data_IF_487413100589
#
_entry.id   IF_487413100589
#
_cell.length_a   1.000
_cell.length_b   1.000
_cell.length_c   1.000
_cell.angle_alpha   90.00
_cell.angle_beta   90.00
_cell.angle_gamma   90.00
#
_symmetry.space_group_name_H-M   'P 1'
#
loop_
_entity.id
_entity.type
_entity.pdbx_description
1 polymer ?
#
# COMPACT_ATOMS: atom_id res chain seq x y z
N UNK A 1 -48.29 -57.03 42.66
CA UNK A 1 -49.27 -56.92 43.82
C UNK A 1 -49.84 -55.47 43.56
N UNK A 2 -51.05 -55.24 43.27
CA UNK A 2 -52.05 -54.37 43.27
C UNK A 2 -52.39 -54.31 44.81
N UNK A 3 -53.70 -53.00 44.89
CA UNK A 3 -54.88 -52.20 44.37
C UNK A 3 -53.92 -50.67 45.01
N UNK A 4 -55.22 -49.78 43.94
CA UNK A 4 -56.41 -49.49 44.23
C UNK A 4 -56.62 -48.37 45.18
N UNK A 5 -57.41 -47.50 44.93
CA UNK A 5 -58.61 -47.11 44.61
C UNK A 5 -58.78 -44.99 45.15
N UNK A 6 -59.42 -44.27 43.55
CA UNK A 6 -60.72 -43.74 43.22
C UNK A 6 -61.52 -43.28 44.74
N UNK A 7 -61.12 -41.96 44.34
CA UNK A 7 -62.75 -41.30 44.52
C UNK A 7 -62.45 -39.45 44.34
N UNK A 8 -62.60 -39.09 43.34
CA UNK A 8 -64.53 -38.61 43.07
C UNK A 8 -64.96 -37.01 44.35
N UNK A 9 -65.67 -36.48 43.37
CA UNK A 9 -66.64 -35.47 43.68
C UNK A 9 -65.91 -33.95 43.82
N UNK A 10 -66.33 -33.16 42.34
CA UNK A 10 -67.73 -32.60 42.31
C UNK A 10 -68.36 -31.36 43.01
N UNK A 11 -68.19 -30.29 42.67
CA UNK A 11 -69.32 -29.09 42.82
C UNK A 11 -68.76 -28.08 43.75
N UNK A 12 -68.87 -27.43 43.34
CA UNK A 12 -69.82 -25.86 43.35
C UNK A 12 -69.66 -24.58 42.40
N UNK A 13 -70.44 -24.35 41.91
CA UNK A 13 -70.28 -22.82 41.60
C UNK A 13 -70.69 -21.69 42.70
N UNK A 14 -70.04 -20.43 42.76
CA UNK A 14 -70.92 -19.41 42.83
C UNK A 14 -70.22 -17.82 41.96
N UNK A 15 -70.80 -17.64 41.21
CA UNK A 15 -70.27 -15.93 40.68
C UNK A 15 -69.82 -15.36 41.96
N UNK A 16 -68.61 -14.34 41.08
CA UNK A 16 -68.54 -12.89 41.12
C UNK A 16 -67.96 -11.58 40.13
N UNK A 17 -68.82 -11.36 39.84
CA UNK A 17 -68.85 -10.26 38.31
C UNK A 17 -67.72 -8.71 39.37
N UNK A 18 -66.59 -9.08 39.04
CA UNK A 18 -66.11 -7.57 39.72
C UNK A 18 -65.31 -6.20 38.26
N UNK A 19 -65.97 -5.25 38.09
CA UNK A 19 -65.46 -4.71 37.24
C UNK A 19 -64.14 -4.41 37.01
N UNK A 20 -63.49 -3.95 35.96
CA UNK A 20 -62.47 -2.95 36.39
C UNK A 20 -61.39 -2.75 35.53
N UNK A 21 -61.98 -2.02 34.43
CA UNK A 21 -60.99 -1.28 33.35
C UNK A 21 -58.99 -1.31 33.94
N UNK A 22 -58.05 -1.59 34.06
CA UNK A 22 -56.98 -1.05 33.95
C UNK A 22 -56.15 -2.29 33.30
N UNK A 23 -55.31 -2.40 32.28
CA UNK A 23 -54.09 -2.93 31.40
C UNK A 23 -54.22 -2.96 30.25
N UNK A 24 -54.30 -1.58 29.69
CA UNK A 24 -53.91 -1.13 28.34
C UNK A 24 -53.00 -0.04 28.12
N UNK A 25 -52.00 -0.54 28.86
CA UNK A 25 -50.95 0.41 28.38
C UNK A 25 -49.43 0.00 29.15
N UNK A 26 -49.64 -1.38 28.58
CA UNK A 26 -47.56 -1.40 28.61
C UNK A 26 -47.81 -2.50 27.17
N UNK A 27 -47.62 -1.96 26.16
CA UNK A 27 -47.19 -2.79 24.98
C UNK A 27 -46.63 -2.30 23.43
N UNK A 28 -46.87 -0.32 23.93
CA UNK A 28 -45.89 0.48 23.04
C UNK A 28 -44.35 1.04 23.15
N UNK A 29 -43.66 -0.08 23.64
CA UNK A 29 -42.64 0.84 24.47
C UNK A 29 -40.97 -0.14 23.81
N UNK A 30 -41.82 -1.31 22.71
CA UNK A 30 -40.19 -1.98 22.25
C UNK A 30 -40.64 -1.78 20.71
N UNK A 31 -39.98 -0.32 20.40
CA UNK A 31 -39.85 -0.50 18.20
C UNK A 31 -39.40 0.26 18.22
N UNK A 32 -38.45 0.99 18.68
CA UNK A 32 -37.05 2.01 18.19
C UNK A 32 -35.56 1.43 18.88
N UNK A 33 -35.58 -0.09 18.70
CA UNK A 33 -34.19 -0.44 18.28
C UNK A 33 -33.96 -0.14 16.97
N UNK A 34 -33.19 1.32 17.00
CA UNK A 34 -33.15 1.56 15.71
C UNK A 34 -31.77 0.42 14.92
N UNK A 35 -32.50 0.04 14.00
CA UNK A 35 -31.27 -1.05 13.34
C UNK A 35 -30.30 -0.40 13.23
N UNK A 36 -29.12 -0.05 13.61
CA UNK A 36 -28.08 0.53 13.33
C UNK A 36 -27.73 -0.29 11.90
N UNK A 37 -27.76 0.50 11.25
CA UNK A 37 -27.20 0.23 9.76
C UNK A 37 -25.62 -0.24 9.61
N UNK A 38 -24.81 -1.33 9.40
CA UNK A 38 -24.33 -1.14 9.73
C UNK A 38 -23.60 -0.84 8.36
N UNK A 39 -22.68 0.41 8.95
CA UNK A 39 -22.21 1.26 7.56
C UNK A 39 -21.16 0.43 6.30
N UNK A 40 -21.94 1.21 5.60
CA UNK A 40 -21.30 -0.09 4.33
C UNK A 40 -19.89 0.40 3.99
N UNK A 41 -18.95 -1.08 3.83
CA UNK A 41 -17.61 -1.06 3.75
C UNK A 41 -17.00 0.23 2.56
N UNK A 42 -15.79 0.96 3.31
CA UNK A 42 -14.80 1.64 2.73
C UNK A 42 -14.45 0.58 1.63
N UNK A 43 -14.14 0.98 0.71
CA UNK A 43 -13.73 0.37 -0.51
C UNK A 43 -12.29 1.03 -1.39
N UNK A 44 -11.28 0.68 -1.74
CA UNK A 44 -9.98 1.33 -2.34
C UNK A 44 -9.55 0.23 -2.56
N UNK A 45 -8.63 0.45 -4.18
CA UNK A 45 -7.94 -0.48 -5.20
C UNK A 45 -6.70 0.31 -5.57
N UNK A 46 -5.61 -0.35 -6.26
CA UNK A 46 -4.52 0.54 -6.48
C UNK A 46 -3.47 0.05 -6.20
N UNK A 47 -2.46 0.26 -6.04
CA UNK A 47 -0.61 0.11 -5.67
C UNK A 47 -0.29 -1.30 -4.92
N UNK A 48 -0.11 -2.00 -4.93
CA UNK A 48 0.32 -3.65 -4.42
C UNK A 48 1.41 -3.08 -3.43
N UNK A 49 2.47 -1.66 -3.83
CA UNK A 49 3.66 -1.59 -2.84
C UNK A 49 3.09 -1.60 -0.89
N UNK A 50 1.59 -0.81 -0.86
CA UNK A 50 1.41 -1.09 0.43
C UNK A 50 0.49 -1.87 0.76
N UNK A 51 -0.35 -2.72 -0.29
CA UNK A 51 -1.01 -3.18 -0.15
C UNK A 51 -1.00 -4.46 1.47
N UNK A 52 -0.02 -4.77 2.14
CA UNK A 52 0.26 -5.87 3.47
C UNK A 52 -0.17 -4.30 4.41
N UNK A 53 0.46 -3.07 4.55
CA UNK A 53 -0.17 -2.62 5.64
C UNK A 53 -1.39 -1.68 5.30
N UNK A 54 -1.96 -1.91 4.55
CA UNK A 54 -3.08 -1.58 4.15
C UNK A 54 -3.74 -2.56 4.60
N UNK A 55 -3.95 -3.71 4.62
CA UNK A 55 -4.52 -4.69 5.00
C UNK A 55 -4.32 -4.88 6.61
N UNK A 56 -2.78 -4.54 7.04
CA UNK A 56 -3.02 -5.01 8.16
C UNK A 56 -4.23 -3.84 9.26
N UNK A 57 -3.64 -2.31 8.54
CA UNK A 57 -4.57 -1.13 9.33
C UNK A 57 -5.94 -1.50 9.02
N UNK A 58 -6.26 -2.05 7.98
CA UNK A 58 -7.89 -2.55 8.10
C UNK A 58 -8.31 -3.45 8.80
N UNK A 59 -7.41 -4.49 9.33
CA UNK A 59 -7.77 -5.41 10.55
C UNK A 59 -7.52 -4.54 11.87
N UNK A 60 -6.98 -3.96 12.05
CA UNK A 60 -6.83 -3.22 13.67
C UNK A 60 -7.90 -2.08 13.72
N UNK A 61 -7.74 -1.51 12.63
CA UNK A 61 -8.95 -0.11 12.33
C UNK A 61 -10.49 -0.89 12.61
N UNK A 62 -10.48 -1.88 11.93
CA UNK A 62 -11.99 -2.86 12.12
C UNK A 62 -12.33 -3.06 13.78
N UNK A 63 -10.83 -3.31 14.81
CA UNK A 63 -10.95 -3.49 15.66
C UNK A 63 -11.28 -2.32 17.10
N UNK A 64 -10.91 -1.33 16.61
CA UNK A 64 -11.08 -0.18 17.13
C UNK A 64 -11.88 1.09 16.81
N UNK A 65 -12.70 0.82 15.61
CA UNK A 65 -13.46 1.84 15.50
C UNK A 65 -14.79 0.74 14.64
N UNK A 66 -14.96 -0.68 14.39
CA UNK A 66 -15.89 -0.94 14.23
C UNK A 66 -15.94 -0.75 12.75
N UNK A 67 -15.25 0.03 12.15
CA UNK A 67 -15.02 -0.20 10.26
C UNK A 67 -14.60 -0.81 9.67
N UNK A 68 -15.45 -1.53 8.32
CA UNK A 68 -14.62 -2.33 7.57
C UNK A 68 -14.14 -1.77 6.10
N UNK A 69 -12.72 -1.91 6.23
CA UNK A 69 -12.23 -1.29 4.59
C UNK A 69 -11.45 -2.73 3.74
N UNK A 70 -11.89 -2.03 2.93
CA UNK A 70 -11.16 -3.53 1.80
C UNK A 70 -10.18 -2.63 0.76
N UNK A 71 -9.51 -3.43 0.61
CA UNK A 71 -8.54 -2.85 -0.59
C UNK A 71 -8.29 -4.06 -1.37
N UNK A 72 -7.87 -3.25 -2.38
CA UNK A 72 -8.26 -4.81 -3.91
C UNK A 72 -6.55 -3.95 -4.47
N UNK A 73 -5.26 -4.29 -4.42
CA UNK A 73 -3.70 -4.31 -4.75
C UNK A 73 -3.82 -5.09 -6.23
N UNK A 74 -4.42 -3.99 -7.39
CA UNK A 74 -4.53 -4.00 -8.86
C UNK A 74 -3.57 -3.52 -9.51
N UNK A 75 -2.40 -2.59 -8.99
CA UNK A 75 -1.69 -1.78 -9.57
C UNK A 75 -1.90 -0.56 -9.20
N UNK A 76 -0.91 0.66 -9.31
CA UNK A 76 -1.50 2.32 -9.27
C UNK A 76 -2.08 2.62 -10.36
N UNK A 77 -1.87 1.96 -11.47
CA UNK A 77 -2.43 2.69 -13.04
C UNK A 77 -4.39 2.42 -12.62
N UNK A 78 -4.54 0.85 -12.45
CA UNK A 78 -6.07 0.93 -11.91
C UNK A 78 -6.19 1.30 -10.57
N UNK A 79 -5.78 1.69 -9.73
CA UNK A 79 -6.30 2.39 -8.76
C UNK A 79 -6.57 4.06 -9.06
N UNK A 80 -5.93 4.83 -9.93
CA UNK A 80 -6.30 6.10 -10.22
C UNK A 80 -7.49 5.68 -11.31
N UNK A 81 -7.58 4.81 -12.56
CA UNK A 81 -8.65 4.55 -12.63
C UNK A 81 -9.80 4.33 -12.22
N UNK A 82 -10.08 3.65 -11.39
CA UNK A 82 -11.12 2.88 -10.59
C UNK A 82 -11.48 4.40 -9.74
N UNK A 83 -10.55 5.10 -9.18
CA UNK A 83 -10.96 6.38 -8.11
C UNK A 83 -11.84 7.60 -9.29
N UNK A 84 -10.87 7.85 -10.71
CA UNK A 84 -11.32 8.56 -11.48
C UNK A 84 -12.71 8.30 -11.80
N UNK A 85 -13.22 6.75 -11.82
CA UNK A 85 -14.42 6.68 -12.22
C UNK A 85 -15.24 6.73 -11.51
N UNK A 86 -15.65 6.65 -10.10
CA UNK A 86 -15.62 6.65 -8.57
C UNK A 86 -16.47 5.00 -8.46
N UNK A 87 -15.70 4.48 -8.90
CA UNK A 87 -16.06 2.82 -8.62
C UNK A 87 -15.29 2.68 -7.15
N UNK A 88 -14.49 3.33 -6.38
CA UNK A 88 -14.00 3.31 -5.28
C UNK A 88 -14.50 4.32 -4.12
N UNK A 89 -13.72 4.41 -3.13
CA UNK A 89 -14.07 5.43 -2.09
C UNK A 89 -12.94 5.98 -1.81
N UNK A 90 -11.26 5.56 -2.25
CA UNK A 90 -10.48 5.85 -2.48
C UNK A 90 -9.47 5.08 -3.37
N UNK A 91 -8.31 6.04 -3.94
CA UNK A 91 -7.30 4.87 -4.94
C UNK A 91 -6.23 5.30 -4.27
N UNK A 92 -5.25 4.20 -4.46
CA UNK A 92 -4.16 4.24 -3.68
C UNK A 92 -2.83 3.62 -4.94
N UNK A 93 -1.86 4.55 -5.03
CA UNK A 93 -0.93 4.74 -6.09
C UNK A 93 0.58 5.65 -5.41
N UNK A 94 1.44 4.80 -6.29
CA UNK A 94 2.98 5.16 -5.74
C UNK A 94 3.89 5.59 -6.80
N UNK A 95 2.36 6.31 -7.68
CA UNK A 95 3.18 7.10 -8.74
C UNK A 95 1.93 9.20 -8.35
N UNK A 96 3.04 9.87 -7.95
CA UNK A 96 2.34 10.73 -7.95
C UNK A 96 1.73 11.52 -9.39
N UNK A 97 0.17 11.84 -8.77
CA UNK A 97 -0.57 12.54 -10.09
C UNK A 97 -0.37 14.16 -10.00
N UNK A 98 -0.01 14.74 -11.15
CA UNK A 98 -0.03 16.11 -11.73
C UNK A 98 -0.74 16.86 -11.58
N UNK A 99 -0.61 17.92 -10.61
CA UNK A 99 -1.89 18.88 -10.85
C UNK A 99 -2.77 19.17 -11.48
N UNK A 100 -2.21 19.05 -13.19
CA UNK A 100 -3.39 19.04 -14.37
C UNK A 100 -4.43 18.11 -14.39
N UNK A 101 -3.36 16.76 -13.97
CA UNK A 101 -4.19 15.54 -13.72
C UNK A 101 -4.96 14.93 -12.03
N UNK A 102 -4.97 16.24 -11.08
CA UNK A 102 -5.67 16.00 -10.35
C UNK A 102 -6.72 16.64 -10.05
N UNK A 103 -6.84 17.90 -10.96
CA UNK A 103 -7.48 18.87 -11.55
C UNK A 103 -8.83 18.64 -12.09
N UNK A 104 -8.14 17.78 -13.43
CA UNK A 104 -9.28 17.11 -14.05
C UNK A 104 -9.83 16.02 -14.13
N UNK A 105 -8.99 15.30 -12.86
CA UNK A 105 -10.00 14.17 -12.40
C UNK A 105 -10.88 14.48 -11.15
N UNK A 106 -10.59 15.79 -10.86
CA UNK A 106 -11.82 16.74 -9.40
C UNK A 106 -11.19 15.71 -8.08
N UNK A 107 -9.69 15.37 -8.05
CA UNK A 107 -9.20 14.19 -7.34
C UNK A 107 -8.05 15.15 -6.27
N UNK A 108 -8.00 15.12 -4.87
CA UNK A 108 -6.87 15.32 -4.00
C UNK A 108 -6.41 14.62 -3.90
N UNK A 109 -4.72 14.29 -3.64
CA UNK A 109 -3.87 13.29 -3.27
C UNK A 109 -3.06 13.49 -1.88
N UNK A 110 -2.96 12.43 -0.97
CA UNK A 110 -1.98 12.94 -0.34
C UNK A 110 -1.21 11.78 0.41
N UNK A 111 0.29 11.42 0.76
CA UNK A 111 1.42 10.84 1.25
C UNK A 111 -0.03 10.31 2.21
N UNK A 112 0.86 8.80 3.05
CA UNK A 112 0.53 7.79 3.72
C UNK A 112 1.57 7.15 4.17
N UNK A 113 2.44 6.39 3.69
CA UNK A 113 3.80 5.59 3.92
C UNK A 113 4.62 5.64 3.32
N UNK A 114 6.23 5.79 3.49
CA UNK A 114 7.48 5.42 2.71
C UNK A 114 7.83 3.59 2.85
N UNK A 115 8.23 3.48 1.88
CA UNK A 115 9.15 2.01 1.58
C UNK A 115 10.06 2.09 0.64
N UNK A 116 10.95 0.87 0.26
CA UNK A 116 11.83 0.53 -0.66
C UNK A 116 11.70 0.02 -1.71
N UNK A 117 11.50 0.29 -2.88
CA UNK A 117 11.92 -0.80 -4.17
C UNK A 117 13.17 -1.52 -4.03
N UNK A 118 13.23 -2.70 -3.52
CA UNK A 118 14.67 -3.22 -4.00
C UNK A 118 14.35 -4.16 -5.17
N UNK A 119 15.80 -4.40 -5.72
CA UNK A 119 16.44 -5.58 -6.45
C UNK A 119 16.39 -6.79 -5.48
N UNK A 120 15.96 -7.55 -6.22
CA UNK A 120 15.48 -8.98 -5.80
C UNK A 120 16.44 -10.17 -6.83
N UNK A 121 17.38 -10.93 -6.02
CA UNK A 121 17.73 -12.41 -6.58
C UNK A 121 17.46 -13.58 -6.50
N UNK A 122 17.90 -14.32 -7.11
CA UNK A 122 17.82 -15.81 -7.01
C UNK A 122 19.37 -16.72 -7.17
N UNK A 123 20.60 -16.25 -6.58
CA UNK A 123 21.78 -17.11 -6.60
C UNK A 123 21.50 -17.80 -5.68
N UNK A 124 22.19 -18.69 -5.93
CA UNK A 124 22.57 -20.01 -4.37
C UNK A 124 23.64 -19.41 -3.74
N UNK A 125 23.78 -19.28 -2.84
CA UNK A 125 24.96 -18.94 -1.42
C UNK A 125 25.24 -17.42 -1.82
N UNK A 126 24.43 -16.82 -2.22
CA UNK A 126 24.44 -15.51 -2.21
C UNK A 126 23.73 -14.80 -0.88
N UNK A 127 23.68 -14.27 0.20
CA UNK A 127 22.99 -13.76 1.22
C UNK A 127 22.35 -12.39 1.12
N UNK A 128 21.17 -12.09 1.59
CA UNK A 128 20.89 -10.67 1.62
C UNK A 128 21.39 -9.60 2.08
N UNK A 129 21.41 -8.57 0.54
CA UNK A 129 22.89 -7.43 1.18
C UNK A 129 24.04 -7.72 1.02
N UNK A 130 24.55 -9.03 0.63
CA UNK A 130 26.29 -8.93 -0.13
C UNK A 130 26.39 -8.77 -1.50
N UNK A 131 25.51 -9.19 -2.34
CA UNK A 131 25.78 -8.48 -3.76
C UNK A 131 25.81 -7.32 -3.75
N UNK A 132 27.07 -6.46 -3.98
CA UNK A 132 26.63 -4.88 -4.65
C UNK A 132 26.33 -4.58 -6.29
N UNK A 133 25.69 -3.70 -6.23
CA UNK A 133 25.28 -3.40 -7.82
C UNK A 133 24.94 -1.61 -7.81
N UNK A 134 25.40 -1.31 -8.82
CA UNK A 134 24.95 0.46 -9.19
C UNK A 134 23.86 0.52 -9.96
N UNK A 135 23.46 1.32 -10.07
CA UNK A 135 21.93 1.85 -10.63
C UNK A 135 22.84 1.63 -12.50
N UNK A 136 23.52 2.45 -12.50
CA UNK A 136 24.32 1.78 -14.42
C UNK A 136 24.06 0.52 -14.35
N UNK A 137 24.49 -0.64 -13.88
CA UNK A 137 24.67 -2.09 -13.82
C UNK A 137 23.53 -2.46 -13.68
N UNK A 138 22.28 -2.12 -13.09
CA UNK A 138 21.32 -2.63 -13.52
C UNK A 138 20.34 -2.15 -14.75
N UNK A 139 20.99 -0.50 -15.23
CA UNK A 139 20.20 -0.52 -16.72
C UNK A 139 21.26 -1.22 -18.10
N UNK A 140 22.30 -1.33 -17.30
CA UNK A 140 22.65 -2.30 -18.46
C UNK A 140 21.76 -3.63 -18.77
N UNK A 141 21.66 -4.24 -17.44
CA UNK A 141 21.37 -5.50 -17.17
C UNK A 141 19.73 -5.84 -17.81
N UNK A 142 18.67 -4.57 -17.25
CA UNK A 142 17.40 -4.33 -17.57
C UNK A 142 17.13 -4.24 -19.56
N UNK A 143 18.22 -3.08 -19.82
CA UNK A 143 18.50 -3.20 -21.02
C UNK A 143 18.84 -4.21 -22.10
N UNK A 144 19.28 -5.84 -21.63
CA UNK A 144 19.37 -6.78 -21.87
C UNK A 144 21.08 -7.01 -22.43
N UNK A 145 22.12 -5.71 -22.29
CA UNK A 145 23.00 -5.56 -22.38
C UNK A 145 24.01 -6.23 -21.71
N UNK A 146 24.20 -6.19 -20.49
CA UNK A 146 24.50 -7.12 -19.90
C UNK A 146 23.87 -8.55 -19.03
N UNK A 147 24.60 -10.02 -19.80
CA UNK A 147 23.60 -10.83 -19.73
C UNK A 147 23.69 -12.26 -18.80
N UNK A 148 24.86 -12.08 -18.20
CA UNK A 148 25.68 -12.97 -17.31
C UNK A 148 26.13 -12.17 -16.00
N UNK A 149 26.14 -13.38 -15.06
CA UNK A 149 26.05 -12.75 -13.57
C UNK A 149 27.61 -12.91 -13.49
N UNK A 150 28.28 -13.53 -14.22
CA UNK A 150 29.88 -13.02 -14.07
C UNK A 150 30.65 -12.36 -14.81
N UNK A 151 30.02 -11.12 -15.66
CA UNK A 151 30.31 -10.52 -16.23
C UNK A 151 31.34 -9.45 -15.38
N UNK A 152 32.45 -8.95 -16.27
CA UNK A 152 33.26 -8.11 -15.49
C UNK A 152 33.20 -6.92 -14.38
N UNK A 153 31.82 -5.78 -15.24
CA UNK A 153 31.56 -5.51 -14.83
C UNK A 153 30.11 -5.25 -13.38
N UNK A 154 29.71 -6.08 -12.83
CA UNK A 154 29.40 -7.26 -11.81
C UNK A 154 30.61 -7.94 -10.81
N UNK A 155 31.69 -8.26 -11.34
CA UNK A 155 32.68 -9.19 -10.77
C UNK A 155 33.31 -7.97 -10.25
N UNK A 156 33.52 -6.60 -10.75
CA UNK A 156 34.76 -6.08 -10.14
C UNK A 156 34.05 -5.11 -9.10
N UNK A 157 32.76 -5.52 -8.56
CA UNK A 157 31.76 -4.58 -7.74
C UNK A 157 31.89 -5.84 -6.76
N UNK A 158 32.42 -7.18 -7.07
CA UNK A 158 31.81 -8.21 -5.96
C UNK A 158 32.96 -9.06 -6.15
N UNK A 159 34.63 -8.09 -5.94
CA UNK A 159 35.63 -9.06 -5.78
C UNK A 159 35.80 -10.63 -4.68
N UNK A 160 35.49 -10.50 -3.36
CA UNK A 160 34.82 -11.74 -2.90
C UNK A 160 33.53 -12.72 -3.30
N UNK A 161 32.85 -12.62 -4.38
CA UNK A 161 31.87 -13.20 -4.30
C UNK A 161 32.68 -14.26 -5.59
N UNK A 162 32.04 -15.45 -6.13
CA UNK A 162 31.80 -16.59 -6.42
C UNK A 162 30.50 -16.35 -8.03
N UNK A 163 30.23 -15.15 -8.23
CA UNK A 163 29.64 -15.44 -9.83
C UNK A 163 29.17 -16.21 -10.31
N UNK A 164 28.03 -16.76 -10.79
CA UNK A 164 27.90 -17.78 -11.69
C UNK A 164 27.81 -17.44 -12.91
N UNK A 165 28.63 -18.64 -13.89
CA UNK A 165 28.62 -18.29 -15.85
C UNK A 165 27.42 -18.93 -15.97
N UNK A 166 26.10 -17.78 -15.85
CA UNK A 166 24.96 -18.01 -16.05
C UNK A 166 24.53 -17.03 -16.70
N UNK A 167 23.17 -17.05 -17.40
CA UNK A 167 22.36 -15.78 -17.83
C UNK A 167 21.71 -15.64 -17.37
N UNK A 168 21.07 -14.14 -16.87
CA UNK A 168 20.53 -13.37 -15.96
C UNK A 168 19.15 -13.43 -16.60
N UNK A 169 18.32 -13.73 -16.04
CA UNK A 169 16.65 -13.79 -16.03
C UNK A 169 15.72 -12.59 -15.59
N UNK A 170 15.54 -11.18 -16.30
CA UNK A 170 14.85 -10.21 -15.81
C UNK A 170 13.69 -10.69 -15.27
N UNK A 171 13.37 -10.23 -14.36
CA UNK A 171 11.47 -10.21 -13.68
C UNK A 171 11.03 -9.20 -13.60
N UNK A 172 9.95 -8.27 -14.02
CA UNK A 172 9.66 -7.08 -14.06
C UNK A 172 7.95 -6.95 -13.98
N UNK A 173 7.66 -6.11 -13.79
CA UNK A 173 5.87 -5.58 -13.40
C UNK A 173 5.46 -6.18 -14.97
N UNK A 174 4.54 -6.11 -15.29
CA UNK A 174 3.37 -6.62 -16.35
C UNK A 174 2.39 -5.60 -16.61
N UNK A 175 1.55 -5.54 -15.30
CA UNK A 175 0.66 -4.17 -15.50
C UNK A 175 1.45 -2.57 -15.24
N UNK A 176 0.73 -1.54 -15.39
CA UNK A 176 0.83 -0.37 -15.02
C UNK A 176 1.41 -0.04 -13.34
N UNK A 177 2.55 0.12 -12.83
CA UNK A 177 3.20 -0.16 -11.83
C UNK A 177 3.43 1.18 -10.91
N UNK A 178 3.38 1.69 -9.96
CA UNK A 178 4.00 3.24 -9.05
C UNK A 178 5.72 2.52 -8.91
N UNK A 179 5.75 1.00 -8.82
CA UNK A 179 7.33 0.73 -8.68
C UNK A 179 7.59 0.25 -9.42
N UNK A 180 7.34 0.02 -10.97
CA UNK A 180 7.87 0.28 -12.00
C UNK A 180 8.37 1.63 -12.54
N UNK A 181 7.60 2.79 -11.92
CA UNK A 181 7.94 4.49 -12.06
C UNK A 181 9.30 4.48 -11.53
N UNK A 182 9.35 4.04 -10.14
CA UNK A 182 10.51 4.64 -9.26
C UNK A 182 11.54 2.98 -9.82
N UNK A 183 11.97 2.55 -10.61
CA UNK A 183 12.29 1.88 -11.16
C UNK A 183 12.98 2.12 -12.01
N UNK A 184 12.46 2.46 -12.83
CA UNK A 184 12.59 3.37 -14.38
C UNK A 184 13.47 4.47 -14.06
N UNK A 185 12.76 5.01 -13.32
CA UNK A 185 13.12 6.81 -13.17
C UNK A 185 14.47 6.51 -12.22
N UNK A 186 15.12 5.41 -11.44
CA UNK A 186 16.45 5.29 -10.77
C UNK A 186 16.81 4.60 -11.95
N UNK A 187 16.69 3.83 -12.50
CA UNK A 187 17.51 3.83 -13.92
C UNK A 187 18.17 4.47 -14.86
N UNK A 188 16.67 5.57 -15.48
CA UNK A 188 16.62 7.14 -16.03
C UNK A 188 18.12 7.70 -14.89
N UNK A 189 17.89 8.19 -14.00
CA UNK A 189 19.11 8.78 -13.50
C UNK A 189 20.62 8.00 -13.15
N UNK A 190 20.67 6.82 -13.54
CA UNK A 190 21.89 6.37 -13.43
C UNK A 190 22.27 5.88 -15.03
N UNK A 191 21.72 6.45 -15.77
CA UNK A 191 21.92 5.76 -17.02
C UNK A 191 21.18 6.44 -18.23
N UNK A 192 22.47 7.22 -19.27
CA UNK A 192 21.68 8.19 -19.74
C UNK A 192 21.29 7.68 -20.89
N UNK A 193 21.74 6.57 -21.49
CA UNK A 193 21.16 5.52 -22.76
C UNK A 193 19.95 4.98 -22.04
N UNK A 194 19.61 4.37 -20.91
CA UNK A 194 18.41 4.49 -20.34
C UNK A 194 17.53 5.10 -20.67
N UNK A 195 17.56 6.63 -19.92
CA UNK A 195 17.08 7.92 -20.25
C UNK A 195 16.10 8.21 -21.23
N UNK A 196 17.13 8.13 -22.47
CA UNK A 196 16.82 8.66 -23.78
C UNK A 196 15.79 7.52 -24.64
N UNK A 197 16.26 6.29 -24.46
CA UNK A 197 15.47 5.22 -24.91
C UNK A 197 13.97 4.54 -24.13
N UNK A 198 13.98 4.67 -22.86
CA UNK A 198 13.28 3.73 -22.02
C UNK A 198 12.31 5.08 -21.24
N UNK A 199 13.21 5.91 -20.60
CA UNK A 199 12.87 6.99 -19.44
C UNK A 199 12.02 6.23 -18.25
N UNK A 200 11.31 6.92 -17.67
CA UNK A 200 10.71 6.57 -16.68
C UNK A 200 9.34 6.40 -16.54
N UNK A 201 8.53 5.31 -16.46
CA UNK A 201 7.38 4.60 -17.07
C UNK A 201 6.32 3.75 -15.95
N UNK A 202 5.46 4.37 -15.82
CA UNK A 202 4.23 2.79 -15.44
C UNK A 202 4.52 1.39 -15.79
N UNK A 203 4.67 1.95 -17.65
CA UNK A 203 4.32 0.66 -18.27
C UNK A 203 5.38 1.05 -19.13
N UNK A 204 6.21 0.91 -18.89
CA UNK A 204 7.82 0.95 -19.48
C UNK A 204 7.97 -0.20 -21.06
N UNK A 205 8.30 0.50 -22.39
CA UNK A 205 8.71 -1.08 -23.54
C UNK A 205 9.83 -1.85 -22.36
N UNK A 206 9.17 -2.46 -21.87
CA UNK A 206 10.91 -3.42 -20.86
C UNK A 206 11.54 -4.26 -22.63
N UNK A 207 12.66 -3.80 -22.69
CA UNK A 207 13.99 -4.72 -23.52
C UNK A 207 14.10 -5.70 -23.79
N UNK A 208 14.15 -6.46 -22.03
CA UNK A 208 14.12 -8.06 -22.13
C UNK A 208 13.34 -8.73 -20.68
N UNK A 209 13.14 -9.47 -20.39
CA UNK A 209 12.50 -10.16 -19.26
C UNK A 209 10.84 -10.81 -19.39
N UNK A 210 10.92 -11.48 -18.73
CA UNK A 210 9.58 -11.54 -17.91
C UNK A 210 8.80 -10.75 -17.01
N UNK A 211 8.01 -10.64 -17.53
CA UNK A 211 6.48 -9.98 -16.49
C UNK A 211 5.36 -10.22 -16.12
N UNK A 212 5.36 -10.31 -14.62
CA UNK A 212 4.56 -10.74 -13.50
C UNK A 212 3.65 -9.72 -13.18
N UNK A 213 2.83 -10.25 -12.22
CA UNK A 213 1.60 -9.41 -11.77
C UNK A 213 2.00 -9.05 -10.25
N UNK A 214 1.95 -7.63 -9.92
CA UNK A 214 2.26 -7.13 -8.48
C UNK A 214 3.51 -7.67 -7.86
N UNK A 215 3.77 -7.00 -6.85
CA UNK A 215 5.02 -7.29 -5.54
C UNK A 215 5.03 -8.89 -5.92
N UNK A 216 4.19 -9.31 -5.24
CA UNK A 216 3.68 -10.61 -4.65
C UNK A 216 4.37 -11.95 -6.32
N UNK A 217 3.43 -11.51 -7.46
CA UNK A 217 4.13 -12.04 -8.37
C UNK A 217 5.47 -12.25 -8.88
N UNK A 218 6.21 -10.50 -8.64
CA UNK A 218 7.62 -10.75 -9.07
C UNK A 218 8.90 -11.05 -8.14
N UNK A 219 7.79 -11.27 -6.83
CA UNK A 219 8.65 -11.90 -6.02
C UNK A 219 9.03 -13.45 -5.81
N UNK A 220 7.37 -14.31 -5.91
CA UNK A 220 6.77 -15.90 -6.60
C UNK A 220 7.94 -16.17 -7.83
N UNK A 221 7.83 -15.48 -8.51
CA UNK A 221 8.93 -15.43 -10.23
C UNK A 221 10.27 -15.84 -9.70
N UNK A 222 10.64 -14.80 -9.38
CA UNK A 222 12.31 -14.68 -8.71
C UNK A 222 12.45 -15.83 -7.93
N UNK A 223 11.69 -16.13 -6.85
CA UNK A 223 12.00 -17.33 -6.09
C UNK A 223 12.02 -18.54 -6.73
N UNK A 224 11.26 -18.66 -7.86
CA UNK A 224 11.33 -19.99 -8.45
C UNK A 224 12.01 -20.32 -9.77
N UNK A 225 12.66 -19.25 -10.46
CA UNK A 225 13.24 -18.79 -10.90
C UNK A 225 14.88 -18.71 -10.83
N UNK A 226 15.90 -19.75 -11.33
CA UNK A 226 17.33 -19.84 -11.00
C UNK A 226 17.72 -18.87 -11.50
N UNK A 227 18.90 -17.90 -11.51
CA UNK A 227 19.88 -16.90 -11.90
C UNK A 227 18.87 -16.14 -12.30
N UNK A 228 17.39 -15.78 -11.27
CA UNK A 228 16.43 -14.48 -12.06
C UNK A 228 16.87 -13.05 -10.78
N UNK A 229 16.81 -12.36 -11.40
CA UNK A 229 17.18 -10.76 -10.90
C UNK A 229 15.48 -10.36 -11.01
N UNK A 230 14.45 -9.35 -10.14
CA UNK A 230 13.87 -8.78 -10.40
C UNK A 230 13.64 -7.62 -8.94
N UNK A 231 12.24 -6.61 -8.93
CA UNK A 231 12.49 -5.76 -8.39
C UNK A 231 10.94 -5.70 -7.61
N UNK A 232 10.79 -5.30 -6.39
CA UNK A 232 9.66 -5.52 -5.68
C UNK A 232 9.81 -4.53 -4.16
N UNK A 233 8.70 -4.03 -3.79
CA UNK A 233 8.83 -3.44 -2.36
C UNK A 233 9.52 -4.64 -1.09
N UNK A 234 10.23 -4.00 -0.59
CA UNK A 234 11.14 -4.52 0.51
C UNK A 234 10.45 -5.71 1.40
N UNK A 235 8.84 -5.29 2.23
CA UNK A 235 8.20 -6.35 1.75
C UNK A 235 8.19 -7.71 1.48
N UNK A 236 7.97 -7.61 0.63
CA UNK A 236 7.72 -9.08 -0.44
C UNK A 236 9.28 -9.80 -0.61
N UNK A 237 10.23 -8.74 -0.55
CA UNK A 237 11.85 -9.64 -0.50
C UNK A 237 11.99 -10.55 0.66
N UNK A 238 11.41 -10.14 1.91
CA UNK A 238 11.68 -10.49 2.99
C UNK A 238 10.39 -11.51 3.09
N UNK A 239 9.22 -11.31 2.97
CA UNK A 239 8.23 -12.74 3.30
C UNK A 239 8.67 -13.77 2.02
N UNK A 240 9.14 -13.72 1.22
CA UNK A 240 9.28 -14.67 0.57
C UNK A 240 11.15 -15.27 0.20
N UNK A 241 11.60 -14.82 1.52
CA UNK A 241 13.22 -15.11 1.52
C UNK A 241 14.12 -14.65 0.69
N UNK A 242 13.82 -13.55 -0.11
CA UNK A 242 14.65 -13.70 -1.60
C UNK A 242 15.67 -12.80 -0.83
N UNK A 243 17.05 -13.12 -1.23
CA UNK A 243 17.96 -11.93 -1.08
C UNK A 243 17.99 -10.62 -2.36
N UNK A 244 18.06 -9.95 -1.49
CA UNK A 244 18.27 -8.33 -1.32
C UNK A 244 19.27 -7.90 -2.26
N UNK A 245 20.36 -6.84 -2.42
CA UNK A 245 21.00 -6.29 -3.03
C UNK A 245 20.98 -5.26 -2.72
N UNK A 246 22.56 -4.49 -2.14
CA UNK A 246 23.15 -3.25 -1.51
C UNK A 246 23.31 -2.65 -3.06
N UNK A 247 22.76 -1.35 -2.66
CA UNK A 247 23.07 -0.71 -4.25
C UNK A 247 23.78 0.34 -3.52
N UNK A 248 24.54 1.22 -4.85
CA UNK A 248 25.26 2.65 -4.53
C UNK A 248 24.17 3.58 -4.73
N UNK A 249 24.17 4.13 -3.42
CA UNK A 249 23.54 5.71 -3.44
C UNK A 249 24.13 6.86 -3.85
N UNK A 250 23.10 7.96 -3.84
CA UNK A 250 23.62 9.42 -4.31
C UNK A 250 25.16 9.33 -3.93
N UNK A 251 25.66 9.30 -2.48
CA UNK A 251 26.76 9.64 -2.21
C UNK A 251 27.84 8.21 -2.45
N UNK A 252 27.82 7.32 -3.12
CA UNK A 252 28.20 6.52 -3.66
C UNK A 252 28.73 5.18 -2.65
N UNK A 253 28.42 5.69 -1.62
CA UNK A 253 27.91 4.56 -0.27
C UNK A 253 27.62 3.16 -1.24
N UNK A 254 27.65 1.98 -1.07
CA UNK A 254 26.93 1.09 -0.68
C UNK A 254 25.78 0.91 0.40
N UNK A 255 24.37 1.04 0.15
CA UNK A 255 23.52 0.63 1.37
C UNK A 255 22.62 -0.28 1.13
N UNK A 256 22.28 -1.22 2.25
CA UNK A 256 21.27 -1.97 1.92
C UNK A 256 19.65 -1.67 2.44
N UNK A 257 18.68 -2.35 1.71
CA UNK A 257 17.43 -2.26 1.96
C UNK A 257 17.22 -2.33 3.62
N UNK A 258 16.67 -1.21 4.14
CA UNK A 258 15.75 -1.24 5.92
C UNK A 258 14.82 0.00 5.43
N UNK A 259 14.20 -0.12 6.96
CA UNK A 259 13.13 0.87 7.02
C UNK A 259 14.02 2.71 6.85
N UNK A 260 15.23 1.81 8.16
CA UNK A 260 15.76 3.16 8.61
C UNK A 260 16.76 3.80 7.23
N UNK A 261 16.72 3.55 6.39
CA UNK A 261 17.55 3.89 5.29
C UNK A 261 16.29 4.63 4.00
N UNK A 262 14.95 3.54 4.41
CA UNK A 262 13.92 4.69 3.51
C UNK A 262 13.49 6.17 4.36
N UNK A 263 13.28 5.84 6.13
CA UNK A 263 13.25 7.11 6.33
C UNK A 263 14.16 8.25 6.15
N UNK A 264 15.55 7.39 6.12
CA UNK A 264 16.64 8.60 6.12
C UNK A 264 16.59 9.49 4.63
N UNK A 265 16.08 8.51 3.63
CA UNK A 265 16.03 9.51 2.07
C UNK A 265 14.70 9.94 1.92
N UNK A 266 13.80 9.99 2.96
CA UNK A 266 12.28 10.96 3.20
C UNK A 266 12.66 11.99 3.93
N UNK A 267 13.40 11.76 4.56
CA UNK A 267 13.78 13.02 5.58
C UNK A 267 14.58 14.09 4.99
N UNK A 268 15.50 13.65 4.14
CA UNK A 268 16.69 14.15 3.13
C UNK A 268 15.96 15.05 2.26
N UNK A 269 14.68 14.33 1.74
CA UNK A 269 14.13 15.24 0.62
C UNK A 269 13.49 16.44 0.82
N UNK A 270 13.67 17.17 -0.48
CA UNK A 270 12.87 18.38 -0.12
C UNK A 270 11.00 18.00 -0.65
N UNK A 271 10.17 17.94 0.51
CA UNK A 271 8.67 17.77 0.21
C UNK A 271 8.51 19.22 -0.30
N UNK A 272 8.43 18.70 -1.74
CA UNK A 272 7.50 20.78 -2.19
C UNK A 272 6.10 20.43 -1.80
N UNK A 273 6.25 21.93 -1.81
CA UNK A 273 4.25 22.02 -1.15
C UNK A 273 3.29 21.75 -1.74
N UNK A 274 2.51 21.60 -1.64
CA UNK A 274 0.80 21.66 -2.16
C UNK A 274 0.66 22.08 -3.14
N UNK A 275 -0.01 21.67 -3.84
CA UNK A 275 -0.91 20.77 -4.24
C UNK A 275 -0.66 19.40 -4.75
N UNK A 276 0.24 19.04 -5.35
CA UNK A 276 0.96 17.77 -5.77
C UNK A 276 2.00 16.68 -5.33
N UNK A 277 2.61 17.01 -4.32
CA UNK A 277 3.24 16.29 -3.55
C UNK A 277 4.47 15.23 -4.89
N UNK A 278 4.64 15.58 -5.62
CA UNK A 278 4.98 15.02 -7.10
C UNK A 278 6.79 14.54 -6.78
N UNK A 279 7.29 15.05 -5.89
CA UNK A 279 8.18 14.76 -5.64
C UNK A 279 8.67 13.71 -4.96
N UNK A 280 9.54 12.30 -5.59
CA UNK A 280 9.67 11.28 -4.82
C UNK A 280 11.04 11.69 -4.30
N UNK A 281 11.60 10.71 -2.69
CA UNK A 281 12.47 10.79 -2.40
C UNK A 281 13.78 9.50 -3.10
N UNK A 282 13.45 9.60 -4.65
CA UNK A 282 14.44 9.15 -5.26
C UNK A 282 15.95 9.63 -5.12
N UNK A 283 17.13 8.77 -5.21
CA UNK A 283 18.21 8.87 -4.77
C UNK A 283 18.61 10.11 -4.12
N UNK A 284 17.46 10.48 -3.28
CA UNK A 284 17.81 11.41 -1.96
C UNK A 284 19.45 11.19 -1.51
N UNK A 285 19.90 12.71 -1.17
CA UNK A 285 21.32 12.91 -0.57
C UNK A 285 21.54 11.96 1.03
N UNK A 286 22.40 11.97 1.38
CA UNK A 286 22.45 11.47 2.82
C UNK A 286 23.51 9.61 2.66
N UNK A 287 24.33 9.57 3.34
CA UNK A 287 25.32 8.10 3.67
C UNK A 287 24.30 6.98 3.73
N UNK A 288 23.50 7.22 4.21
CA UNK A 288 22.53 5.62 4.25
C UNK A 288 20.90 6.14 3.49
N UNK A 289 20.71 7.01 2.65
CA UNK A 289 19.71 6.82 1.92
C UNK A 289 19.98 5.85 0.93
N UNK A 290 18.37 5.12 1.08
CA UNK A 290 18.45 3.98 0.12
C UNK A 290 17.58 4.55 -1.17
N UNK A 291 18.42 4.55 -2.52
CA UNK A 291 18.36 5.19 -3.52
C UNK A 291 16.80 5.31 -4.39
N UNK A 292 16.16 4.25 -4.17
CA UNK A 292 14.79 3.67 -4.58
C UNK A 292 14.08 3.68 -3.93
N UNK A 293 14.01 4.94 -2.66
CA UNK A 293 13.08 5.21 -1.95
C UNK A 293 11.89 5.78 -2.46
N UNK A 294 10.47 5.12 -2.32
CA UNK A 294 8.69 5.62 -2.93
C UNK A 294 7.83 5.86 -1.67
N UNK A 295 6.62 6.69 -1.90
CA UNK A 295 6.10 7.30 -1.45
C UNK A 295 4.48 7.10 -1.85
N UNK A 296 3.61 5.96 -1.18
CA UNK A 296 2.64 5.29 -1.82
C UNK A 296 1.17 6.94 -1.19
N UNK A 297 0.51 6.74 -2.62
CA UNK A 297 -0.29 8.25 -2.50
C UNK A 297 -1.57 8.03 -2.13
N UNK A 298 -2.82 8.36 -1.42
CA UNK A 298 -4.17 8.26 -1.37
C UNK A 298 -5.19 9.08 -2.20
N UNK A 299 -5.53 8.86 -3.15
CA UNK A 299 -6.49 9.65 -4.04
C UNK A 299 -7.95 9.63 -3.35
N UNK A 300 -8.77 10.93 -3.05
CA UNK A 300 -9.73 10.87 -2.83
C UNK A 300 -10.49 11.71 -3.96
N UNK A 301 -11.98 12.23 -3.80
CA UNK A 301 -12.54 12.95 -4.77
C UNK A 301 -12.89 14.00 -4.00
N UNK A 302 -12.72 15.93 -4.52
CA UNK A 302 -12.19 16.32 -3.29
C UNK A 302 -13.82 17.28 -3.11
N UNK A 303 -14.85 16.48 -3.88
CA UNK A 303 -16.36 16.65 -4.06
C UNK A 303 -16.59 14.83 -3.63
N UNK A 304 -17.22 14.66 -2.59
CA UNK A 304 -17.17 13.25 -1.74
C UNK A 304 -18.76 13.08 -2.27
N UNK A 305 -19.32 11.84 -3.23
CA UNK A 305 -20.28 11.53 -3.59
C UNK A 305 -21.33 11.18 -2.69
N UNK A 306 -20.70 10.36 -1.26
CA UNK A 306 -21.32 9.98 -0.11
C UNK A 306 -20.32 10.91 0.70
N UNK A 307 -20.64 11.62 1.23
CA UNK A 307 -20.18 12.64 2.49
C UNK A 307 -19.60 11.86 3.96
N UNK A 308 -21.08 10.35 4.21
CA UNK A 308 -20.27 9.66 5.20
C UNK A 308 -19.15 8.29 5.15
N UNK A 309 -18.97 8.48 4.35
CA UNK A 309 -17.64 7.57 3.23
C UNK A 309 -16.46 8.40 3.37
N UNK A 310 -16.52 9.18 2.68
CA UNK A 310 -15.64 10.39 2.80
C UNK A 310 -15.17 10.81 3.88
N UNK A 311 -16.09 10.98 4.80
CA UNK A 311 -15.64 11.16 5.85
C UNK A 311 -14.84 9.43 6.60
N UNK A 312 -15.33 8.67 6.41
CA UNK A 312 -14.96 7.18 6.68
C UNK A 312 -13.35 6.96 6.48
N UNK A 313 -13.11 7.63 5.08
CA UNK A 313 -11.72 7.34 4.63
C UNK A 313 -10.71 8.48 5.27
N UNK A 314 -11.26 9.69 5.61
CA UNK A 314 -10.58 10.70 5.85
C UNK A 314 -9.88 9.91 7.56
N UNK A 315 -10.82 9.30 8.37
CA UNK A 315 -10.64 9.15 9.44
C UNK A 315 -10.01 7.94 9.47
N UNK A 316 -10.06 6.98 8.66
CA UNK A 316 -8.67 5.78 8.56
C UNK A 316 -7.66 6.32 8.29
N UNK A 317 -7.50 7.13 7.73
CA UNK A 317 -6.09 7.14 7.06
C UNK A 317 -5.49 8.22 7.96
N UNK A 318 -6.07 8.96 8.67
CA UNK A 318 -6.01 9.63 9.98
C UNK A 318 -4.85 8.44 11.16
N UNK A 319 -6.49 7.76 11.30
CA UNK A 319 -6.26 6.85 12.81
C UNK A 319 -4.20 6.05 11.76
N UNK A 320 -4.76 5.65 10.93
CA UNK A 320 -3.55 4.76 9.85
C UNK A 320 -2.02 5.46 10.58
N UNK A 321 -2.19 6.86 10.45
CA UNK A 321 -0.55 7.87 10.29
C UNK A 321 -0.29 8.07 11.74
N UNK A 322 -1.35 8.45 12.59
CA UNK A 322 -1.01 8.82 14.14
C UNK A 322 -1.21 7.27 15.01
N UNK A 323 -2.05 6.01 14.72
CA UNK A 323 -2.21 4.73 15.71
C UNK A 323 -1.28 3.83 15.12
N UNK A 324 -1.06 4.01 14.12
CA UNK A 324 -1.11 2.49 12.82
C UNK A 324 0.71 2.24 12.95
N UNK A 325 1.29 3.27 13.73
CA UNK A 325 2.98 3.64 13.69
C UNK A 325 3.62 1.82 13.77
N UNK A 326 2.86 1.13 14.89
CA UNK A 326 3.89 -0.26 15.28
C UNK A 326 3.50 -0.97 13.90
N UNK A 327 2.71 -1.01 13.47
CA UNK A 327 1.85 -1.95 11.95
C UNK A 327 3.39 -1.16 10.86
N UNK A 328 3.38 -0.44 10.96
CA UNK A 328 4.95 0.57 9.91
C UNK A 328 5.80 -0.38 9.78
N UNK A 329 6.02 -0.56 11.29
CA UNK A 329 7.32 -1.02 11.91
C UNK A 329 7.81 -2.25 11.74
N UNK A 330 6.52 -3.39 12.17
CA UNK A 330 6.40 -4.50 11.77
C UNK A 330 6.54 -5.39 10.45
N UNK A 331 6.10 -4.37 9.51
CA UNK A 331 6.14 -5.10 7.68
C UNK A 331 7.02 -3.94 7.44
N UNK A 332 7.94 -3.32 7.96
CA UNK A 332 9.63 -2.75 7.51
C UNK A 332 9.24 -1.19 6.49
N UNK A 333 7.99 -0.95 6.45
CA UNK A 333 7.83 0.25 5.81
C UNK A 333 8.29 1.25 7.32
N UNK A 334 8.62 2.60 6.29
CA UNK A 334 9.00 4.10 7.60
C UNK A 334 7.54 5.21 7.28
N UNK A 335 7.33 5.76 8.57
CA UNK A 335 6.58 6.84 8.19
C UNK A 335 6.67 8.35 7.54
N UNK A 336 5.82 8.77 7.67
CA UNK A 336 5.84 10.20 7.13
C UNK A 336 7.07 10.30 7.68
N UNK A 337 7.45 11.78 7.68
CA UNK A 337 8.15 12.33 8.39
C UNK A 337 7.16 13.59 9.46
N UNK A 338 7.39 13.72 10.36
CA UNK A 338 6.81 14.92 11.19
C UNK A 338 5.86 15.65 10.09
N UNK A 339 6.53 16.73 9.90
CA UNK A 339 6.77 17.93 9.10
C UNK A 339 5.62 17.92 8.00
N UNK A 340 5.62 16.47 7.81
CA UNK A 340 4.28 16.77 6.65
C UNK A 340 3.18 15.90 6.99
N UNK A 341 2.84 15.03 8.31
CA UNK A 341 1.96 14.80 8.53
C UNK A 341 1.51 15.79 9.46
N UNK A 342 1.89 16.87 9.79
CA UNK A 342 1.60 18.02 10.47
C UNK A 342 0.72 18.65 9.62
N UNK A 343 0.78 18.87 8.05
CA UNK A 343 -0.45 19.03 7.10
C UNK A 343 -1.27 18.64 6.52
N UNK A 344 -1.35 17.38 7.10
CA UNK A 344 -2.40 16.29 6.13
C UNK A 344 -4.12 17.31 6.32
N UNK A 345 -4.28 17.29 7.48
CA UNK A 345 -5.35 18.04 8.36
C UNK A 345 -6.10 19.31 7.41
N UNK A 346 -4.95 20.06 7.28
CA UNK A 346 -5.52 21.46 6.42
C UNK A 346 -5.81 21.09 5.18
N UNK A 347 -4.76 19.91 4.62
CA UNK A 347 -5.65 19.14 3.51
C UNK A 347 -6.58 18.70 3.27
N UNK A 348 -7.41 18.23 4.19
CA UNK A 348 -8.45 17.16 4.45
C UNK A 348 -9.73 17.88 4.26
N UNK A 349 -9.40 19.30 4.94
CA UNK A 349 -10.23 20.42 4.72
C UNK A 349 -10.66 20.55 3.58
N UNK A 350 -10.04 20.54 2.57
CA UNK A 350 -10.30 20.75 1.19
C UNK A 350 -11.21 19.70 0.55
N UNK A 351 -11.57 18.74 1.14
CA UNK A 351 -12.46 17.69 0.93
C UNK A 351 -13.98 17.97 1.58
N UNK A 352 -14.73 18.06 0.66
CA UNK A 352 -16.11 18.49 0.81
C UNK A 352 -17.40 17.47 0.73
N UNK A 353 -18.29 17.68 1.07
CA UNK A 353 -19.50 17.16 0.46
C UNK A 353 -20.53 17.79 -0.77
N UNK A 354 -21.46 16.98 -1.45
CA UNK A 354 -22.06 17.87 -2.15
C UNK A 354 -22.81 19.10 -1.80
N UNK A 355 -22.98 19.76 -0.64
CA UNK A 355 -23.71 21.14 0.00
C UNK A 355 -22.17 22.07 0.34
N UNK A 356 -21.19 21.76 0.11
CA UNK A 356 -19.61 22.54 -0.38
C UNK A 356 -19.63 22.67 0.96
N UNK A 357 -19.64 21.82 2.22
CA UNK A 357 -19.26 21.68 3.67
C UNK A 357 -18.22 20.77 3.55
N UNK A 358 -16.89 20.84 4.77
CA UNK A 358 -15.91 20.04 4.94
C UNK A 358 -16.19 18.94 5.24
N UNK A 359 -15.47 17.92 5.02
CA UNK A 359 -15.45 16.63 5.56
C UNK A 359 -14.73 16.60 7.03
N UNK A 360 -13.25 17.03 6.85
CA UNK A 360 -12.79 17.23 7.95
C UNK A 360 -12.83 18.21 8.49
N UNK A 361 -12.62 18.24 10.18
CA UNK A 361 -13.06 19.28 10.58
C UNK A 361 -12.08 20.25 10.99
#
# INVERSE_FOLDING_TARGET
>A
MQPNTLHDQRDRWMTARVRGRACLGLLLAVAAAGTARAAAPVSGAGATFPAPLYQAWAIEYRRAAGIIVRYEPLGSGVGVERITQRRVDFGGSDAPLSLEQLNAAQLLQFPVVVGGVVPVINLRGIRPGELKLTGAVLAEIYSGRLRRWNDPAIAALNPTLQLPRANITVVHRREPSGSSLLWTGYLAASSEDWRAKIGASLSPAWPSGVGAAGNEGVATLVQRTRFAIGYVEYYFARVHGLSDVALRNHEGNFVRARSDNFAAAAAASEWRELPSWQQLPMDAPGPSSWPITGVSFILVPRIAPDADRGRAVLRFFDWAIHGGGQVVDQLDYAPLPQKIIDRLPQLWQTVHDGADRPLWP
#
